data_IF_470115190855
#
_entry.id   IF_470115190855
#
_cell.length_a   1.000
_cell.length_b   1.000
_cell.length_c   1.000
_cell.angle_alpha   90.00
_cell.angle_beta   90.00
_cell.angle_gamma   90.00
#
_symmetry.space_group_name_H-M   'P 1'
#
loop_
_entity.id
_entity.type
_entity.pdbx_description
1 polymer ?
#
# COMPACT_ATOMS: atom_id res chain seq x y z
N UNK A 1 -6.05 -16.78 11.90
CA UNK A 1 -5.63 -15.63 10.90
C UNK A 1 -4.68 -16.67 10.04
N UNK A 2 -4.85 -16.54 8.84
CA UNK A 2 -3.81 -17.22 7.92
C UNK A 2 -2.34 -16.33 8.14
N UNK A 3 -1.14 -17.33 7.57
CA UNK A 3 -0.23 -16.91 7.84
C UNK A 3 0.59 -16.09 6.94
N UNK A 4 1.06 -14.85 6.95
CA UNK A 4 1.56 -14.51 5.63
C UNK A 4 2.76 -15.52 5.62
N UNK A 5 3.05 -16.17 3.72
CA UNK A 5 3.63 -17.06 3.31
C UNK A 5 4.43 -16.02 2.10
N UNK A 6 5.24 -15.76 2.12
CA UNK A 6 6.22 -14.93 1.20
C UNK A 6 6.50 -16.07 -0.08
N UNK A 7 6.79 -15.72 -1.34
CA UNK A 7 6.79 -16.42 -2.42
C UNK A 7 6.81 -15.22 -3.48
N UNK A 8 8.60 -15.64 -3.64
CA UNK A 8 9.22 -14.70 -4.62
C UNK A 8 10.47 -15.67 -5.75
N UNK A 9 10.55 -15.36 -6.89
CA UNK A 9 11.66 -16.12 -7.68
C UNK A 9 12.67 -16.22 -7.36
N UNK A 10 12.67 -15.66 -6.33
CA UNK A 10 14.19 -15.16 -5.89
C UNK A 10 14.34 -15.19 -4.71
N UNK A 11 15.58 -15.65 -3.58
CA UNK A 11 16.27 -15.74 -2.50
C UNK A 11 16.96 -14.35 -2.38
N UNK A 12 16.59 -13.94 -1.04
CA UNK A 12 17.87 -12.80 0.06
C UNK A 12 19.24 -13.02 -0.52
N UNK A 13 19.88 -12.05 -0.79
CA UNK A 13 21.40 -11.61 -1.21
C UNK A 13 21.61 -10.76 -0.97
N UNK A 14 23.26 -10.51 -0.98
CA UNK A 14 23.72 -9.69 -0.16
C UNK A 14 24.00 -9.31 1.19
N UNK A 15 23.20 -8.39 1.37
CA UNK A 15 23.29 -7.53 3.18
C UNK A 15 21.83 -7.86 3.33
N UNK A 16 20.74 -7.93 2.27
CA UNK A 16 19.43 -8.34 2.61
C UNK A 16 19.25 -9.60 3.77
N UNK A 17 20.06 -10.98 3.82
CA UNK A 17 19.67 -11.45 5.14
C UNK A 17 20.09 -10.92 6.25
N UNK A 18 21.08 -10.33 6.20
CA UNK A 18 21.29 -9.64 7.79
C UNK A 18 20.40 -8.45 8.02
N UNK A 19 19.88 -7.46 7.08
CA UNK A 19 18.77 -6.55 7.25
C UNK A 19 17.85 -7.09 7.59
N UNK A 20 17.48 -8.45 7.24
CA UNK A 20 15.98 -8.80 8.00
C UNK A 20 16.04 -9.70 9.16
N UNK A 21 17.20 -10.09 9.09
CA UNK A 21 17.12 -10.57 10.84
C UNK A 21 17.69 -9.62 12.09
N UNK A 22 18.27 -8.49 11.35
CA UNK A 22 18.17 -7.29 12.42
C UNK A 22 17.03 -6.60 12.75
N UNK A 23 15.96 -6.41 11.48
CA UNK A 23 14.80 -5.51 11.50
C UNK A 23 14.21 -6.71 12.37
N UNK A 24 13.88 -8.00 12.02
CA UNK A 24 12.62 -8.75 12.92
C UNK A 24 13.58 -9.02 14.22
N UNK A 25 14.78 -9.25 14.84
CA UNK A 25 15.16 -8.91 16.34
C UNK A 25 14.70 -7.77 16.61
N UNK A 26 14.77 -6.55 16.28
CA UNK A 26 14.29 -5.26 16.54
C UNK A 26 12.59 -5.47 16.83
N UNK A 27 12.11 -5.99 16.05
CA UNK A 27 10.16 -6.37 16.72
C UNK A 27 10.32 -6.52 17.71
N UNK A 28 11.18 -7.92 18.34
CA UNK A 28 10.92 -8.70 18.89
C UNK A 28 11.36 -8.37 20.48
N UNK A 29 12.65 -7.38 20.15
CA UNK A 29 12.96 -6.77 21.53
C UNK A 29 12.22 -5.42 21.21
N UNK A 30 10.89 -5.08 20.91
CA UNK A 30 9.90 -4.32 21.25
C UNK A 30 10.71 -2.82 20.59
N UNK A 31 11.80 -2.65 19.58
CA UNK A 31 12.07 -1.55 19.34
C UNK A 31 10.94 -0.46 18.54
N UNK A 32 10.73 1.04 19.24
CA UNK A 32 9.71 1.72 18.79
C UNK A 32 9.65 1.99 16.92
N UNK A 33 11.22 2.28 16.80
CA UNK A 33 11.41 2.19 14.99
C UNK A 33 13.17 1.95 14.37
N UNK A 34 12.88 1.84 13.89
CA UNK A 34 14.26 1.19 12.70
C UNK A 34 14.34 1.59 11.56
N UNK A 35 15.43 2.03 11.11
CA UNK A 35 15.68 2.65 9.84
C UNK A 35 16.06 1.65 9.04
N UNK A 36 15.81 0.92 7.69
CA UNK A 36 16.48 1.07 6.27
C UNK A 36 16.89 1.24 5.59
N UNK A 37 18.44 2.18 5.23
CA UNK A 37 18.54 2.35 4.27
C UNK A 37 19.68 1.37 3.20
N UNK A 38 19.02 2.12 2.06
CA UNK A 38 19.41 1.04 0.48
C UNK A 38 19.57 2.05 -0.13
N UNK A 39 20.36 1.38 -1.52
CA UNK A 39 19.99 2.66 -2.53
C UNK A 39 18.95 1.99 -3.36
N UNK A 40 18.52 2.77 -4.39
CA UNK A 40 17.62 2.29 -5.32
C UNK A 40 17.90 0.51 -5.96
N UNK A 41 17.03 -0.17 -6.33
CA UNK A 41 17.27 -1.30 -6.92
C UNK A 41 17.82 -2.27 -6.21
N UNK A 42 18.31 -1.54 -4.39
CA UNK A 42 18.66 -2.69 -3.47
C UNK A 42 17.90 -3.84 -2.99
N UNK A 43 16.34 -4.24 -3.27
CA UNK A 43 15.62 -5.01 -3.02
C UNK A 43 14.84 -4.29 -1.51
N UNK A 44 14.88 -3.33 -1.04
CA UNK A 44 14.10 -2.32 0.17
C UNK A 44 12.76 -3.19 0.24
N UNK A 45 11.71 -3.10 -1.06
CA UNK A 45 10.40 -4.06 -0.94
C UNK A 45 10.62 -5.68 -0.59
N UNK A 46 11.44 -6.46 -0.84
CA UNK A 46 11.66 -7.33 -0.95
C UNK A 46 12.36 -7.50 0.77
N UNK A 47 13.18 -7.11 1.04
CA UNK A 47 13.61 -7.11 2.28
C UNK A 47 12.72 -6.82 3.39
N UNK A 48 11.56 -5.48 3.11
CA UNK A 48 10.05 -5.61 4.26
C UNK A 48 9.13 -6.65 3.75
N UNK A 49 9.30 -6.97 2.93
CA UNK A 49 8.54 -8.10 2.57
C UNK A 49 8.72 -9.72 3.51
N UNK A 50 9.81 -9.77 3.32
CA UNK A 50 10.55 -10.88 4.44
C UNK A 50 10.61 -10.92 5.60
N UNK A 51 10.76 -9.57 6.33
CA UNK A 51 10.29 -9.24 7.19
C UNK A 51 8.72 -9.23 8.21
N UNK A 52 7.79 -8.85 6.94
CA UNK A 52 6.47 -8.99 7.49
C UNK A 52 6.52 -10.74 7.87
N UNK A 53 6.72 -11.41 6.87
CA UNK A 53 6.55 -13.01 6.79
C UNK A 53 7.21 -13.53 8.12
N UNK A 54 8.48 -12.82 8.73
CA UNK A 54 8.82 -13.36 9.71
C UNK A 54 8.34 -13.22 11.03
N UNK A 55 7.82 -11.69 11.03
CA UNK A 55 7.16 -11.15 12.13
C UNK A 55 5.54 -11.43 12.34
N UNK A 56 4.90 -11.68 11.10
CA UNK A 56 3.34 -12.40 10.98
C UNK A 56 2.72 -11.28 11.70
N UNK A 57 2.70 -10.00 11.59
CA UNK A 57 2.15 -8.56 12.13
C UNK A 57 1.02 -7.98 11.18
N UNK A 58 0.01 -8.20 11.26
CA UNK A 58 -0.45 -6.75 10.39
C UNK A 58 0.35 -5.39 9.94
N UNK A 59 0.28 -4.92 9.04
CA UNK A 59 1.21 -4.35 8.94
C UNK A 59 0.62 -2.78 7.53
N UNK A 60 0.74 -1.69 8.27
CA UNK A 60 0.34 -0.64 7.29
C UNK A 60 1.76 -0.02 6.65
N UNK A 61 1.82 0.07 5.11
CA UNK A 61 2.41 0.69 4.73
C UNK A 61 2.20 2.18 3.87
N UNK A 62 2.82 3.46 4.30
CA UNK A 62 2.38 4.76 4.21
C UNK A 62 3.44 4.89 3.04
N UNK A 63 3.03 5.46 1.68
CA UNK A 63 3.87 5.88 0.92
C UNK A 63 3.35 7.74 0.93
N UNK A 64 4.23 8.32 0.19
CA UNK A 64 4.04 9.92 0.41
C UNK A 64 3.67 10.24 -1.16
N UNK A 65 3.17 9.04 -1.81
CA UNK A 65 2.21 9.91 -3.07
C UNK A 65 1.60 8.01 -3.79
N UNK A 66 0.26 8.81 -4.74
CA UNK A 66 -0.48 7.61 -5.08
C UNK A 66 0.20 6.38 -6.10
N UNK A 67 1.00 6.86 -6.77
CA UNK A 67 1.54 6.23 -7.67
C UNK A 67 2.61 5.08 -6.99
N UNK A 68 3.49 5.42 -6.26
CA UNK A 68 4.32 4.89 -5.19
C UNK A 68 3.63 3.80 -4.22
N UNK A 69 2.38 4.16 -3.41
CA UNK A 69 1.33 3.19 -3.09
C UNK A 69 0.90 2.15 -3.96
N UNK A 70 0.58 2.53 -4.92
CA UNK A 70 0.08 1.43 -6.07
C UNK A 70 1.51 0.44 -6.39
N UNK A 71 2.17 1.16 -6.84
CA UNK A 71 3.17 0.18 -7.28
C UNK A 71 3.50 -0.74 -5.66
N UNK A 72 3.67 0.03 -4.62
CA UNK A 72 3.75 -1.19 -3.20
C UNK A 72 2.66 -1.98 -3.53
N UNK A 73 1.83 -1.72 -3.46
CA UNK A 73 0.15 -2.34 -3.46
C UNK A 73 0.52 -3.98 -4.44
N UNK A 74 1.39 -3.76 -5.50
CA UNK A 74 1.15 -4.59 -6.41
C UNK A 74 2.07 -5.25 -6.18
N UNK A 75 3.33 -5.03 -5.42
CA UNK A 75 4.56 -5.88 -5.46
C UNK A 75 4.41 -6.55 -4.05
N UNK A 76 3.38 -6.18 -3.24
CA UNK A 76 2.93 -7.19 -2.22
C UNK A 76 2.37 -7.97 -2.46
N UNK A 77 1.26 -8.00 -3.54
CA UNK A 77 0.14 -8.98 -4.11
C UNK A 77 0.86 -9.84 -4.63
N UNK A 78 1.89 -9.30 -5.45
CA UNK A 78 2.94 -10.57 -6.38
C UNK A 78 3.57 -11.19 -5.14
N UNK A 79 4.49 -10.62 -3.62
CA UNK A 79 5.00 -11.42 -3.06
C UNK A 79 3.96 -12.15 -2.09
N UNK A 80 2.60 -11.40 -1.65
CA UNK A 80 1.49 -12.36 -0.83
C UNK A 80 0.48 -12.94 -1.27
N UNK A 81 0.43 -13.81 -2.29
CA UNK A 81 -0.78 -13.88 -3.57
C UNK A 81 -2.03 -14.33 -2.24
N UNK A 82 -1.79 -15.12 -1.32
CA UNK A 82 -3.12 -15.88 -0.31
C UNK A 82 -3.36 -15.14 0.56
N UNK A 83 -2.76 -13.85 0.66
CA UNK A 83 -2.97 -13.12 1.73
C UNK A 83 -3.76 -11.51 1.50
N UNK A 84 -4.61 -11.33 2.66
CA UNK A 84 -5.16 -9.45 1.79
C UNK A 84 -4.65 -8.83 1.93
N UNK A 85 -4.13 -8.29 0.83
CA UNK A 85 -3.35 -6.87 0.35
C UNK A 85 -4.07 -6.23 -0.20
N UNK A 86 -4.32 -4.78 0.54
CA UNK A 86 -5.44 -3.78 0.30
C UNK A 86 -4.82 -2.55 -0.07
N UNK A 87 -5.41 -1.67 -0.64
CA UNK A 87 -4.75 -0.39 -1.36
C UNK A 87 -5.72 0.36 -0.89
N UNK A 88 -5.60 1.20 0.12
CA UNK A 88 -6.54 2.45 0.39
C UNK A 88 -5.54 3.80 0.34
N UNK A 89 -6.74 4.42 -0.74
CA UNK A 89 -6.23 6.06 -1.60
C UNK A 89 -7.09 6.65 -0.72
N UNK A 90 -7.16 8.26 -0.77
CA UNK A 90 -8.03 8.97 -1.67
C UNK A 90 -8.11 9.20 -2.71
N UNK A 91 -9.58 8.99 -3.34
CA UNK A 91 -10.19 8.83 -5.40
C UNK A 91 -10.50 10.62 -4.71
N UNK A 92 -9.59 11.44 -5.62
CA UNK A 92 -10.14 12.65 -6.20
C UNK A 92 -11.73 12.07 -6.96
N UNK A 93 -12.79 12.34 -6.66
CA UNK A 93 -14.23 12.62 -7.39
C UNK A 93 -13.60 13.78 -8.52
N UNK A 94 -12.85 13.77 -9.92
CA UNK A 94 -12.98 14.78 -10.66
C UNK A 94 -14.28 15.71 -10.21
N UNK A 95 -13.88 16.99 -10.33
CA UNK A 95 -14.54 18.32 -10.21
C UNK A 95 -14.80 18.89 -11.39
N UNK A 96 -15.53 18.15 -12.12
CA UNK A 96 -16.00 18.32 -13.45
C UNK A 96 -16.91 19.90 -13.12
N UNK A 97 -16.14 20.73 -13.83
CA UNK A 97 -16.25 22.43 -13.67
C UNK A 97 -17.89 22.59 -14.17
N UNK A 98 -18.43 23.53 -13.67
CA UNK A 98 -19.72 23.69 -13.88
C UNK A 98 -20.05 24.28 -14.92
N UNK A 99 -20.99 23.44 -16.05
CA UNK A 99 -21.20 23.36 -17.44
C UNK A 99 -21.96 24.20 -17.68
N UNK A 100 -21.48 25.74 -18.52
CA UNK A 100 -21.72 26.53 -18.59
C UNK A 100 -22.54 26.99 -19.89
N UNK A 101 -23.97 27.01 -20.09
CA UNK A 101 -24.48 27.28 -21.77
C UNK A 101 -25.09 28.70 -21.66
N UNK A 102 -23.79 29.08 -22.48
CA UNK A 102 -23.67 30.86 -22.92
C UNK A 102 -25.34 30.95 -23.35
N UNK A 103 -25.79 30.67 -23.97
CA UNK A 103 -27.18 30.34 -24.95
C UNK A 103 -28.14 30.61 -23.91
N UNK A 104 -28.23 30.19 -22.56
CA UNK A 104 -29.48 30.26 -21.66
C UNK A 104 -28.48 30.92 -19.96
N UNK A 105 -27.76 31.56 -20.12
CA UNK A 105 -27.00 32.26 -19.23
C UNK A 105 -27.19 31.01 -17.65
N UNK A 106 -27.14 29.92 -18.08
CA UNK A 106 -27.38 28.89 -16.97
C UNK A 106 -26.45 27.99 -16.69
N UNK A 107 -25.61 28.55 -15.31
CA UNK A 107 -25.20 27.19 -14.72
C UNK A 107 -25.63 25.63 -14.38
N UNK A 108 -25.02 24.77 -14.69
CA UNK A 108 -25.79 23.38 -14.71
C UNK A 108 -24.70 22.93 -13.08
N UNK A 109 -25.69 23.35 -11.89
CA UNK A 109 -24.47 23.00 -10.67
C UNK A 109 -24.47 21.32 -10.93
N UNK A 110 -23.14 20.76 -11.13
CA UNK A 110 -23.11 19.07 -10.91
C UNK A 110 -23.02 19.18 -9.75
N UNK A 111 -23.63 18.59 -8.98
CA UNK A 111 -23.49 17.84 -7.61
C UNK A 111 -22.64 17.04 -7.55
N UNK A 112 -22.12 17.20 -6.53
CA UNK A 112 -20.67 15.88 -6.22
C UNK A 112 -21.83 14.87 -5.69
N UNK A 113 -21.82 13.51 -6.87
CA UNK A 113 -22.68 12.52 -6.58
C UNK A 113 -21.70 12.00 -5.68
N UNK A 114 -21.76 11.26 -4.34
CA UNK A 114 -21.17 10.45 -3.97
C UNK A 114 -20.83 9.34 -4.86
N UNK A 115 -19.91 8.74 -4.60
CA UNK A 115 -19.31 7.45 -6.01
C UNK A 115 -19.05 6.73 -5.10
N UNK A 116 -20.10 5.90 -5.28
CA UNK A 116 -20.19 4.39 -4.20
C UNK A 116 -19.35 3.38 -4.59
N UNK A 117 -18.99 3.70 -5.60
CA UNK A 117 -18.12 2.46 -5.89
C UNK A 117 -16.34 3.12 -5.37
N UNK A 118 -16.17 4.09 -5.24
CA UNK A 118 -15.23 4.75 -4.41
C UNK A 118 -15.34 4.18 -3.01
N UNK A 119 -16.29 4.89 -2.08
CA UNK A 119 -16.79 4.12 -0.90
C UNK A 119 -16.87 3.04 -0.71
N UNK A 120 -17.35 1.89 -1.44
CA UNK A 120 -17.24 0.37 -1.48
C UNK A 120 -15.75 0.06 -1.36
N UNK A 121 -14.53 0.24 -2.41
CA UNK A 121 -13.48 0.10 -2.23
C UNK A 121 -12.75 0.46 -0.85
N UNK A 122 -13.13 2.13 -0.36
CA UNK A 122 -12.80 2.09 1.08
C UNK A 122 -13.41 1.13 1.57
N UNK A 123 -14.17 1.04 1.94
CA UNK A 123 -15.03 0.37 3.01
C UNK A 123 -14.09 -1.35 3.08
N UNK A 124 -14.28 -1.73 2.03
CA UNK A 124 -13.60 -3.68 1.55
C UNK A 124 -12.01 -3.14 2.41
N UNK A 125 -11.23 -2.03 1.74
CA UNK A 125 -10.35 -2.07 1.99
C UNK A 125 -9.98 -2.18 3.75
N UNK A 126 -10.95 -1.23 5.05
CA UNK A 126 -10.95 -0.81 5.64
C UNK A 126 -11.32 -2.86 6.40
N UNK A 127 -11.99 -2.97 6.12
CA UNK A 127 -12.46 -4.13 6.79
C UNK A 127 -10.98 -5.53 6.57
N UNK A 128 -10.78 -5.51 5.26
CA UNK A 128 -10.05 -6.15 5.11
C UNK A 128 -8.32 -6.39 6.10
N UNK A 129 -8.17 -5.19 6.68
CA UNK A 129 -6.95 -5.14 7.53
C UNK A 129 -7.21 -5.72 8.61
#
# INVERSE_FOLDING_TARGET
MGKFVLKAPYVAQGDQPQAIAALAEGFEKGLKAQTLLGVTGSGKTFTMASVIERVQRPTLVIAHNKTLAAQLCSEFKAFFPDSAVEYFVSYYDYYQPEAYIASTDTYIEKDSSVNDEIDRLRHLSLIHI
#
